data_IF_236161410657
#
_entry.id   IF_236161410657
#
_cell.length_a   1.000
_cell.length_b   1.000
_cell.length_c   1.000
_cell.angle_alpha   90.00
_cell.angle_beta   90.00
_cell.angle_gamma   90.00
#
_symmetry.space_group_name_H-M   'P 1'
#
loop_
_entity.id
_entity.type
_entity.pdbx_description
1 polymer ?
#
# COMPACT_ATOMS: atom_id res chain seq x y z
N UNK A 1 27.24 52.14 -12.15
CA UNK A 1 26.66 51.55 -11.00
C UNK A 1 25.63 50.45 -10.72
N UNK A 2 24.86 50.39 -11.91
CA UNK A 2 23.46 49.52 -12.38
C UNK A 2 23.99 47.87 -12.38
N UNK A 3 25.60 47.43 -12.58
CA UNK A 3 25.75 46.54 -12.64
C UNK A 3 25.66 45.64 -11.49
N UNK A 4 26.74 46.14 -10.48
CA UNK A 4 26.37 45.64 -9.25
C UNK A 4 25.37 45.25 -8.35
N UNK A 5 24.88 46.57 -8.81
CA UNK A 5 23.01 46.32 -7.76
C UNK A 5 22.04 44.80 -8.73
N UNK A 6 22.21 45.25 -9.92
CA UNK A 6 21.57 43.67 -10.58
C UNK A 6 22.00 42.33 -10.37
N UNK A 7 23.71 42.22 -9.94
CA UNK A 7 24.39 40.78 -9.38
C UNK A 7 23.67 40.60 -8.21
N UNK A 8 23.59 41.97 -7.25
CA UNK A 8 23.02 41.71 -5.87
C UNK A 8 21.47 40.77 -5.35
N UNK A 9 20.75 41.53 -6.65
CA UNK A 9 19.57 41.34 -6.90
C UNK A 9 19.26 39.42 -7.47
N UNK A 10 20.23 39.81 -8.31
CA UNK A 10 19.92 38.25 -8.70
C UNK A 10 20.47 36.78 -7.58
N UNK A 11 21.67 37.11 -7.50
CA UNK A 11 22.50 36.49 -5.98
C UNK A 11 21.09 36.16 -4.95
N UNK A 12 20.41 37.38 -4.60
CA UNK A 12 19.60 37.53 -4.07
C UNK A 12 18.19 36.32 -3.89
N UNK A 13 18.04 36.76 -5.56
CA UNK A 13 16.92 35.37 -5.84
C UNK A 13 16.75 34.11 -6.03
N UNK A 14 18.53 33.83 -6.58
CA UNK A 14 18.72 32.68 -6.41
C UNK A 14 19.03 31.91 -5.08
N UNK A 15 19.63 32.71 -3.91
CA UNK A 15 19.41 32.44 -2.68
C UNK A 15 18.21 31.80 -2.44
N UNK A 16 17.32 32.98 -2.30
CA UNK A 16 15.62 32.31 -2.06
C UNK A 16 15.14 31.33 -2.77
N UNK A 17 15.68 30.87 -3.89
CA UNK A 17 15.33 30.10 -4.66
C UNK A 17 15.83 28.58 -4.07
N UNK A 18 16.93 28.58 -3.98
CA UNK A 18 17.79 27.57 -3.35
C UNK A 18 16.85 26.88 -1.98
N UNK A 19 16.72 28.01 -1.41
CA UNK A 19 15.91 27.69 0.42
C UNK A 19 14.37 26.99 0.16
N UNK A 20 14.11 27.88 -0.78
CA UNK A 20 12.64 27.02 -1.26
C UNK A 20 12.96 25.57 -1.82
N UNK A 21 13.89 25.50 -2.45
CA UNK A 21 14.10 24.06 -3.02
C UNK A 21 14.62 23.05 -1.67
N UNK A 22 15.29 23.60 -0.79
CA UNK A 22 15.74 22.75 0.27
C UNK A 22 14.44 22.31 1.01
N UNK A 23 13.69 23.45 1.44
CA UNK A 23 12.22 23.02 1.65
C UNK A 23 11.53 22.24 1.44
N UNK A 24 11.21 22.31 -0.29
CA UNK A 24 10.54 21.43 -0.91
C UNK A 24 10.94 19.95 -0.75
N UNK A 25 12.33 20.06 -0.88
CA UNK A 25 13.07 18.59 -1.08
C UNK A 25 12.75 17.68 0.35
N UNK A 26 12.67 18.54 1.56
CA UNK A 26 12.39 17.91 2.69
C UNK A 26 10.70 17.46 3.00
N UNK A 27 10.08 18.51 2.48
CA UNK A 27 8.76 18.12 2.12
C UNK A 27 7.98 16.79 1.21
N UNK A 28 8.79 17.00 0.58
CA UNK A 28 8.90 15.45 -0.28
C UNK A 28 9.20 14.27 0.69
N UNK A 29 10.54 14.52 0.88
CA UNK A 29 11.00 13.48 2.08
C UNK A 29 9.93 12.78 2.78
N UNK A 30 9.38 13.80 3.97
CA UNK A 30 8.18 13.62 4.61
C UNK A 30 7.40 12.79 4.10
N UNK A 31 6.60 13.33 3.23
CA UNK A 31 5.58 12.80 2.13
C UNK A 31 5.43 11.41 2.10
N UNK A 32 6.97 11.11 1.25
CA UNK A 32 7.51 9.60 0.45
C UNK A 32 6.95 9.07 2.16
N UNK A 33 7.63 9.03 3.35
CA UNK A 33 7.58 8.52 4.30
C UNK A 33 6.45 8.17 4.58
N UNK A 34 5.93 9.35 5.11
CA UNK A 34 4.05 8.76 5.26
C UNK A 34 3.52 8.26 4.36
N UNK A 35 3.26 8.18 3.02
CA UNK A 35 3.14 7.50 1.92
C UNK A 35 3.43 5.81 2.33
N UNK A 36 4.81 5.79 2.56
CA UNK A 36 5.17 4.39 2.54
C UNK A 36 4.30 4.24 3.98
N UNK A 37 4.08 4.72 5.01
CA UNK A 37 3.80 3.90 5.94
C UNK A 37 2.36 3.91 6.03
N UNK A 38 1.58 4.37 5.23
CA UNK A 38 0.30 4.17 4.82
C UNK A 38 -0.07 2.96 3.99
N UNK A 39 0.83 3.33 3.11
CA UNK A 39 0.88 1.48 2.30
C UNK A 39 0.85 0.56 2.77
N UNK A 40 1.78 0.54 3.78
CA UNK A 40 1.95 -0.79 4.78
C UNK A 40 0.76 -1.41 5.51
N UNK A 41 0.84 0.10 6.55
CA UNK A 41 -0.89 -0.26 7.31
C UNK A 41 -1.85 -0.52 6.15
N UNK A 42 -2.51 0.08 5.35
CA UNK A 42 -3.30 -0.68 4.46
C UNK A 42 -3.15 -2.02 3.68
N UNK A 43 -1.94 -2.33 3.52
CA UNK A 43 -2.34 -3.82 3.44
C UNK A 43 -2.19 -4.58 4.68
N UNK A 44 -1.64 -4.20 5.70
CA UNK A 44 -2.19 -4.75 6.86
C UNK A 44 -3.37 -4.90 7.72
N UNK A 45 -4.24 -4.33 7.22
CA UNK A 45 -5.78 -3.45 7.38
C UNK A 45 -6.74 -4.71 5.85
N UNK A 46 -6.07 -4.65 4.42
CA UNK A 46 -7.03 -5.83 3.84
C UNK A 46 -6.72 -7.16 4.48
N UNK A 47 -5.09 -7.15 4.76
CA UNK A 47 -5.13 -8.61 5.05
C UNK A 47 -5.74 -8.97 6.35
N UNK A 48 -5.91 -8.40 7.20
CA UNK A 48 -7.21 -8.05 8.30
C UNK A 48 -8.45 -8.51 7.91
N UNK A 49 -8.71 -7.76 6.94
CA UNK A 49 -10.21 -7.83 6.48
C UNK A 49 -10.77 -8.98 6.03
N UNK A 50 -9.70 -9.59 5.18
CA UNK A 50 -9.86 -11.08 4.18
C UNK A 50 -9.76 -12.29 5.21
N UNK A 51 -8.86 -11.55 6.45
CA UNK A 51 -8.80 -13.08 7.44
C UNK A 51 -10.41 -13.03 7.89
N UNK A 52 -11.06 -11.62 8.95
CA UNK A 52 -12.06 -11.55 9.31
C UNK A 52 -12.99 -12.04 8.23
N UNK A 53 -13.02 -11.64 6.99
CA UNK A 53 -14.00 -12.64 6.23
C UNK A 53 -13.99 -14.29 6.00
N UNK A 54 -13.02 -14.42 5.86
CA UNK A 54 -12.47 -16.39 5.83
C UNK A 54 -13.21 -16.75 7.38
N UNK A 55 -12.90 -16.08 8.75
CA UNK A 55 -13.28 -16.32 9.75
C UNK A 55 -15.11 -16.24 10.10
N UNK A 56 -15.81 -15.32 9.36
CA UNK A 56 -16.51 -15.23 9.29
C UNK A 56 -17.61 -16.28 8.30
N UNK A 57 -17.24 -16.71 6.91
CA UNK A 57 -17.67 -17.80 5.98
C UNK A 57 -17.58 -19.09 7.05
N UNK A 58 -16.16 -19.13 7.68
CA UNK A 58 -16.28 -20.10 8.33
C UNK A 58 -17.31 -20.54 9.44
N UNK A 59 -17.34 -19.47 10.58
CA UNK A 59 -18.73 -19.36 10.96
C UNK A 59 -19.93 -19.89 10.44
N UNK A 60 -20.65 -19.33 9.23
CA UNK A 60 -21.66 -19.17 8.34
C UNK A 60 -21.81 -20.54 8.33
N UNK A 61 -20.74 -20.97 7.81
CA UNK A 61 -20.79 -22.35 7.54
C UNK A 61 -20.89 -23.40 8.26
N UNK A 62 -20.23 -23.63 9.98
CA UNK A 62 -20.76 -24.08 10.86
C UNK A 62 -21.79 -24.10 11.47
N UNK A 63 -22.75 -22.71 11.34
CA UNK A 63 -23.93 -22.20 11.64
C UNK A 63 -24.88 -22.87 10.62
N UNK A 64 -24.67 -23.44 9.91
CA UNK A 64 -25.69 -23.80 8.72
C UNK A 64 -26.18 -22.74 7.81
N UNK A 65 -25.91 -21.59 8.15
CA UNK A 65 -26.61 -20.54 7.77
C UNK A 65 -26.09 -19.72 6.14
N UNK A 66 -25.34 -20.52 6.05
CA UNK A 66 -24.97 -20.01 3.96
C UNK A 66 -25.96 -20.43 2.97
N UNK A 67 -26.29 -18.74 2.88
CA UNK A 67 -26.87 -18.75 1.41
C UNK A 67 -26.35 -19.59 0.06
N UNK A 68 -26.56 -19.57 -0.77
CA UNK A 68 -26.19 -20.11 -1.89
C UNK A 68 -25.45 -19.34 -2.69
N UNK A 69 -25.11 -17.82 -2.78
CA UNK A 69 -24.09 -17.28 -2.90
C UNK A 69 -22.82 -17.31 -1.97
N UNK A 70 -23.02 -17.44 -0.88
CA UNK A 70 -21.91 -17.51 -0.11
C UNK A 70 -21.27 -18.66 -0.22
N UNK A 71 -21.97 -19.74 -0.08
CA UNK A 71 -21.38 -21.21 -0.37
C UNK A 71 -20.28 -21.17 -1.85
N UNK A 72 -21.47 -20.90 -3.06
CA UNK A 72 -20.25 -20.37 -4.18
C UNK A 72 -19.02 -19.79 -3.87
N UNK A 73 -18.94 -18.44 -3.16
CA UNK A 73 -17.78 -18.06 -2.56
C UNK A 73 -16.65 -18.48 -1.65
N UNK A 74 -17.61 -19.13 -0.63
CA UNK A 74 -16.61 -20.17 0.24
C UNK A 74 -16.05 -21.32 -0.91
N UNK A 75 -16.65 -21.99 -2.06
CA UNK A 75 -15.77 -22.82 -2.72
C UNK A 75 -15.23 -22.23 -3.72
N UNK A 76 -15.21 -21.28 -4.23
CA UNK A 76 -14.63 -20.19 -4.36
C UNK A 76 -12.93 -20.03 -3.83
N UNK A 77 -12.78 -19.70 -2.14
CA UNK A 77 -11.48 -19.35 -1.36
C UNK A 77 -11.22 -20.92 -1.61
N UNK A 78 -11.61 -21.75 -1.40
CA UNK A 78 -11.69 -23.21 -1.10
C UNK A 78 -10.52 -23.25 -2.29
N UNK A 79 -11.37 -23.58 -3.55
CA UNK A 79 -10.43 -24.08 -4.52
C UNK A 79 -8.75 -23.14 -4.88
N UNK A 80 -8.39 -21.35 -4.63
CA UNK A 80 -7.86 -20.76 -4.78
C UNK A 80 -6.87 -21.35 -3.95
N UNK A 81 -7.02 -22.10 -2.25
CA UNK A 81 -6.33 -22.47 -1.80
C UNK A 81 -5.60 -23.57 -2.20
N UNK A 82 -6.65 -25.07 -2.93
CA UNK A 82 -5.93 -26.14 -3.46
C UNK A 82 -4.82 -26.12 -4.50
N UNK A 83 -5.26 -24.56 -5.26
CA UNK A 83 -3.96 -24.12 -6.71
C UNK A 83 -2.79 -24.34 -6.01
N UNK A 84 -2.93 -23.22 -4.92
CA UNK A 84 -1.51 -22.57 -4.63
C UNK A 84 -0.98 -23.83 -3.54
N UNK A 85 -1.79 -24.92 -3.02
CA UNK A 85 -0.96 -25.88 -2.16
C UNK A 85 -0.23 -27.01 -3.85
N UNK A 86 -0.74 -27.10 -4.50
CA UNK A 86 -0.68 -28.18 -5.84
C UNK A 86 0.71 -27.12 -6.82
N UNK A 87 0.77 -25.74 -6.26
CA UNK A 87 1.47 -25.47 -7.29
C UNK A 87 2.71 -25.48 -6.36
N UNK A 88 2.73 -25.60 -4.59
CA UNK A 88 3.93 -25.69 -3.94
C UNK A 88 4.60 -27.31 -3.96
N UNK A 89 3.65 -28.01 -4.25
CA UNK A 89 3.84 -29.14 -4.48
C UNK A 89 4.78 -29.51 -5.48
N UNK A 90 4.36 -29.23 -6.54
CA UNK A 90 5.14 -28.97 -8.09
C UNK A 90 6.10 -28.60 -7.82
N UNK A 91 7.01 -27.27 -7.24
CA UNK A 91 8.03 -26.86 -6.87
C UNK A 91 9.12 -27.83 -5.42
N UNK A 92 8.26 -28.83 -4.87
CA UNK A 92 9.16 -29.18 -4.27
C UNK A 92 9.15 -30.82 -5.05
N UNK A 93 8.32 -30.93 -5.70
CA UNK A 93 8.69 -32.33 -6.68
C UNK A 93 9.52 -32.32 -7.73
N UNK A 94 10.14 -31.18 -8.26
CA UNK A 94 11.12 -31.05 -9.05
C UNK A 94 12.87 -30.98 -8.64
#
# INVERSE_FOLDING_TARGET
MDTLQHVQQITAKVKQRMKQLETLQKQQEQQAEIIRSLKSRNEALEEQVRLLTEQQQILMAAAGKMTPADKAAFESTINKYIREIDKCIGMLTE
#
